data_IF_927771103341
#
_entry.id   IF_927771103341
#
_cell.length_a   1.000
_cell.length_b   1.000
_cell.length_c   1.000
_cell.angle_alpha   90.00
_cell.angle_beta   90.00
_cell.angle_gamma   90.00
#
_symmetry.space_group_name_H-M   'P 1'
#
loop_
_entity.id
_entity.type
_entity.pdbx_description
1 polymer ?
#
# COMPACT_ATOMS: atom_id res chain seq x y z
N UNK A 1 2.78 29.41 16.96
CA UNK A 1 2.73 29.34 15.13
C UNK A 1 3.13 28.34 15.27
N UNK A 2 2.87 27.07 14.64
CA UNK A 2 1.35 26.87 14.39
C UNK A 2 0.73 25.91 14.72
N UNK A 3 -0.84 25.71 15.07
CA UNK A 3 -1.51 24.71 15.18
C UNK A 3 -2.07 24.58 13.79
N UNK A 4 -2.11 23.80 13.43
CA UNK A 4 -3.01 23.26 12.39
C UNK A 4 -2.16 22.28 11.06
N UNK A 5 -2.41 21.00 11.14
CA UNK A 5 -2.73 20.28 10.14
C UNK A 5 -2.56 18.60 10.52
N UNK A 6 -3.41 17.60 11.27
CA UNK A 6 -3.38 16.67 11.37
C UNK A 6 -3.44 16.81 9.51
N UNK A 7 -2.05 16.24 8.60
CA UNK A 7 -1.44 15.95 7.49
C UNK A 7 -2.43 15.37 7.33
N UNK A 8 -3.57 15.35 6.29
CA UNK A 8 -4.36 13.76 6.25
C UNK A 8 -3.26 12.74 5.16
N UNK A 9 -2.66 11.95 6.04
CA UNK A 9 -2.01 11.14 5.39
C UNK A 9 -2.42 10.47 3.89
N UNK A 10 -1.92 10.71 2.91
CA UNK A 10 -2.33 10.18 1.74
C UNK A 10 -1.90 8.81 1.68
N UNK A 11 -2.53 7.41 1.94
CA UNK A 11 -2.41 6.24 2.12
C UNK A 11 -2.66 5.95 0.68
N UNK A 12 -3.35 6.50 -0.23
CA UNK A 12 -2.94 6.05 -1.48
C UNK A 12 -1.43 6.15 -2.20
N UNK A 13 -1.15 7.41 -2.04
CA UNK A 13 0.08 8.01 -2.77
C UNK A 13 1.10 7.01 -1.99
N UNK A 14 0.94 6.71 -0.63
CA UNK A 14 2.42 5.98 -0.07
C UNK A 14 2.69 4.44 0.03
N UNK A 15 1.65 3.91 -0.51
CA UNK A 15 1.32 2.46 -1.45
C UNK A 15 1.43 2.55 -2.77
N UNK A 16 1.12 3.47 -3.65
CA UNK A 16 1.74 4.07 -4.65
C UNK A 16 3.10 3.85 -4.46
N UNK A 17 3.88 4.97 -3.94
CA UNK A 17 5.24 4.87 -4.21
C UNK A 17 6.03 3.96 -3.48
N UNK A 18 5.68 3.10 -2.80
CA UNK A 18 6.67 1.84 -2.04
C UNK A 18 6.55 0.79 -3.39
N UNK A 19 5.43 0.53 -4.08
CA UNK A 19 4.92 -0.52 -5.21
C UNK A 19 5.65 0.01 -5.79
N UNK A 20 5.82 0.93 -6.15
CA UNK A 20 6.78 1.86 -7.60
C UNK A 20 8.37 1.61 -7.28
N UNK A 21 8.60 1.65 -6.23
CA UNK A 21 9.81 1.94 -5.93
C UNK A 21 10.03 0.11 -5.94
N UNK A 22 9.38 -0.69 -5.37
CA UNK A 22 9.37 -2.33 -5.23
C UNK A 22 10.18 -3.27 -6.79
N UNK A 23 9.42 -2.33 -7.70
CA UNK A 23 9.12 -2.62 -8.97
C UNK A 23 10.08 -2.04 -10.33
N UNK A 24 10.51 -0.82 -9.43
CA UNK A 24 11.54 0.38 -10.21
C UNK A 24 10.86 1.07 -11.07
N UNK A 25 9.59 1.47 -10.62
CA UNK A 25 8.96 1.80 -11.73
C UNK A 25 8.31 3.29 -11.13
N UNK A 26 8.23 4.10 -12.36
CA UNK A 26 7.32 5.74 -11.33
C UNK A 26 5.83 5.66 -11.19
N UNK A 27 5.99 6.01 -9.81
CA UNK A 27 4.76 6.00 -9.42
C UNK A 27 3.60 6.71 -10.08
N UNK A 28 3.86 7.50 -11.03
CA UNK A 28 3.07 7.74 -11.99
C UNK A 28 2.36 6.83 -12.83
N UNK A 29 2.84 6.23 -13.12
CA UNK A 29 2.32 5.01 -14.32
C UNK A 29 1.70 3.71 -13.40
N UNK A 30 1.04 4.05 -11.89
CA UNK A 30 0.06 3.06 -11.33
C UNK A 30 -0.59 3.73 -10.65
N UNK A 31 -1.63 3.01 -11.03
CA UNK A 31 -3.14 3.30 -10.40
C UNK A 31 -3.91 2.49 -9.79
N UNK A 32 -4.98 2.83 -8.95
CA UNK A 32 -5.89 2.34 -8.23
C UNK A 32 -6.45 0.83 -8.55
N UNK A 33 -6.36 1.02 -10.13
CA UNK A 33 -6.91 0.25 -11.08
C UNK A 33 -5.89 -0.88 -11.69
N UNK A 34 -4.64 -0.78 -11.28
CA UNK A 34 -3.51 -1.63 -11.45
C UNK A 34 -3.44 -2.77 -10.38
N UNK A 35 -3.40 -4.00 -11.32
CA UNK A 35 -3.70 -5.17 -10.97
C UNK A 35 -2.03 -5.81 -10.86
N UNK A 36 -2.00 -6.39 -9.27
CA UNK A 36 -0.84 -6.99 -8.53
C UNK A 36 -0.17 -8.00 -9.01
N UNK A 37 -1.14 -9.21 -9.47
CA UNK A 37 -0.73 -9.69 -9.71
C UNK A 37 -0.30 -10.16 -11.66
N UNK A 38 -1.29 -9.25 -12.27
CA UNK A 38 -0.97 -9.32 -13.25
C UNK A 38 -0.28 -8.31 -14.05
N UNK A 39 -0.50 -7.12 -13.54
CA UNK A 39 0.41 -6.11 -14.06
C UNK A 39 1.93 -5.82 -13.99
N UNK A 40 2.01 -6.20 -12.33
CA UNK A 40 3.16 -6.05 -11.66
C UNK A 40 3.70 -7.30 -11.18
N UNK A 41 3.21 -8.50 -11.62
CA UNK A 41 3.88 -9.40 -11.42
C UNK A 41 3.94 -9.84 -9.95
N UNK A 42 3.41 -9.64 -8.97
CA UNK A 42 3.48 -9.90 -7.38
C UNK A 42 3.27 -10.87 -7.32
N UNK A 43 3.80 -11.82 -6.00
CA UNK A 43 3.46 -13.22 -5.38
C UNK A 43 2.83 -12.76 -4.14
N UNK A 44 2.38 -13.63 -3.11
CA UNK A 44 2.30 -13.56 -1.87
C UNK A 44 3.81 -13.21 -1.33
N UNK A 45 4.52 -13.42 -1.49
CA UNK A 45 5.84 -13.25 -1.05
C UNK A 45 6.19 -11.73 -1.07
N UNK A 46 6.18 -11.30 -2.32
CA UNK A 46 6.20 -9.55 -2.53
C UNK A 46 5.57 -9.25 -2.11
N UNK A 47 4.22 -9.66 -1.92
CA UNK A 47 2.98 -8.76 -0.79
C UNK A 47 3.53 -8.86 0.62
N UNK A 48 4.01 -9.62 0.98
CA UNK A 48 4.57 -9.60 2.52
C UNK A 48 5.96 -8.57 2.71
N UNK A 49 6.84 -8.60 1.52
CA UNK A 49 7.56 -7.56 1.83
C UNK A 49 7.10 -6.04 1.60
N UNK A 50 6.14 -5.87 0.60
CA UNK A 50 5.26 -4.67 0.63
C UNK A 50 4.76 -4.32 2.01
N UNK A 51 3.84 -5.41 2.78
CA UNK A 51 3.92 -4.97 3.78
C UNK A 51 4.53 -4.44 5.00
N UNK A 52 5.82 -5.40 5.47
CA UNK A 52 6.93 -5.14 6.29
C UNK A 52 7.26 -3.46 5.83
N UNK A 53 7.07 -3.03 4.94
CA UNK A 53 8.15 -1.94 3.89
C UNK A 53 6.87 -1.10 4.63
N UNK A 54 5.84 -0.93 4.30
CA UNK A 54 4.62 -0.04 4.60
C UNK A 54 4.48 0.01 6.02
N UNK A 55 4.71 -0.79 7.27
CA UNK A 55 4.83 -0.60 8.49
C UNK A 55 5.87 -0.10 9.02
N UNK A 56 7.09 -0.42 8.44
CA UNK A 56 8.54 0.89 8.91
C UNK A 56 8.22 2.37 8.14
N UNK A 57 7.75 2.32 6.88
CA UNK A 57 7.25 3.80 6.51
C UNK A 57 6.08 4.51 7.14
N UNK A 58 4.93 3.71 7.60
CA UNK A 58 3.57 3.96 8.45
C UNK A 58 4.05 4.16 9.40
N UNK A 59 4.85 3.67 10.57
CA UNK A 59 5.02 3.19 12.05
C UNK A 59 3.69 2.54 12.13
N UNK A 60 3.18 1.78 11.43
CA UNK A 60 2.16 0.57 12.01
C UNK A 60 2.29 -0.86 11.37
N UNK A 61 1.47 -1.65 12.56
CA UNK A 61 1.85 -3.19 12.44
C UNK A 61 0.55 -3.74 11.79
N UNK A 62 0.75 -4.17 10.69
CA UNK A 62 -0.12 -4.80 10.05
C UNK A 62 -0.54 -6.88 10.13
N UNK A 63 -1.82 -7.10 10.64
CA UNK A 63 -2.18 -8.37 10.99
C UNK A 63 -2.26 -9.57 9.38
N UNK A 64 -0.85 -10.29 9.31
CA UNK A 64 -1.60 -10.66 7.94
C UNK A 64 -2.48 -12.41 8.18
N UNK A 65 -2.94 -12.21 9.56
CA UNK A 65 -4.23 -12.91 8.85
C UNK A 65 -5.56 -12.47 8.65
N UNK A 66 -5.55 -11.07 8.76
CA UNK A 66 -6.70 -10.76 8.26
C UNK A 66 -6.61 -9.93 6.87
N UNK A 67 -5.28 -10.88 6.27
CA UNK A 67 -5.21 -10.66 4.72
C UNK A 67 -6.29 -11.08 3.95
N UNK A 68 -6.80 -11.36 3.26
CA UNK A 68 -8.36 -11.82 2.26
C UNK A 68 -7.56 -11.88 0.73
N UNK A 69 -7.31 -12.87 -0.05
CA UNK A 69 -7.18 -12.94 -1.51
C UNK A 69 -7.73 -11.53 -2.15
N UNK A 70 -9.10 -11.00 -2.10
CA UNK A 70 -9.06 -10.20 -2.52
C UNK A 70 -9.00 -8.77 -2.55
N UNK A 71 -7.68 -8.51 -1.27
CA UNK A 71 -6.92 -7.13 -0.54
C UNK A 71 -5.44 -6.90 -1.66
N UNK A 72 -5.33 -7.89 -2.36
CA UNK A 72 -4.27 -8.20 -3.34
C UNK A 72 -4.70 -7.99 -4.82
N UNK A 73 -6.10 -8.13 -5.22
CA UNK A 73 -6.46 -8.08 -6.66
C UNK A 73 -5.80 -6.89 -7.28
N UNK A 74 -5.73 -5.60 -6.93
CA UNK A 74 -4.94 -4.48 -7.30
C UNK A 74 -5.09 -3.43 -6.22
N UNK A 75 -3.93 -2.35 -6.87
CA UNK A 75 -3.45 -1.22 -5.77
C UNK A 75 -4.80 -0.52 -4.68
N UNK A 76 -5.64 -0.60 -5.70
CA UNK A 76 -6.95 0.17 -4.60
C UNK A 76 -7.58 -0.50 -3.44
N UNK A 77 -7.50 -2.32 -3.77
CA UNK A 77 -7.84 -3.25 -2.72
C UNK A 77 -7.13 -2.95 -1.37
N UNK A 78 -5.64 -3.09 -2.21
CA UNK A 78 -4.47 -2.81 -0.78
C UNK A 78 -4.52 -1.52 0.03
N UNK A 79 -4.69 -0.48 -0.80
CA UNK A 79 -4.86 1.26 -0.15
C UNK A 79 -6.25 0.98 0.70
N UNK A 80 -7.03 0.26 0.23
CA UNK A 80 -8.48 -0.02 1.25
C UNK A 80 -8.02 -0.75 2.65
N UNK A 81 -7.09 -2.10 2.26
CA UNK A 81 -6.76 -2.72 3.44
C UNK A 81 -6.09 -2.23 4.47
N UNK A 82 -4.62 -0.82 3.86
CA UNK A 82 -3.93 -0.16 5.06
C UNK A 82 -4.90 0.67 5.64
N UNK A 83 -5.31 1.91 5.05
CA UNK A 83 -6.41 2.72 5.81
C UNK A 83 -7.44 2.05 6.83
N UNK A 84 -7.92 0.63 6.43
CA UNK A 84 -8.78 0.09 7.57
C UNK A 84 -7.76 -0.28 8.90
N UNK A 85 -6.32 -0.74 7.99
CA UNK A 85 -5.46 -1.29 9.57
C UNK A 85 -4.77 -0.14 10.32
N UNK A 86 -4.11 0.82 9.29
CA UNK A 86 -4.03 2.15 9.41
C UNK A 86 -4.70 3.27 10.75
N UNK A 87 -6.02 2.88 11.03
CA UNK A 87 -6.98 3.74 11.61
C UNK A 87 -7.06 4.50 10.78
N UNK A 88 -6.63 5.19 9.69
CA UNK A 88 -7.16 6.33 8.77
C UNK A 88 -8.30 6.44 7.80
#
# INVERSE_FOLDING_TARGET
MTDGATAHRDIAAEVIASLAAMVGRDASELSEETRLFDDLYFDSTSVLELLMRLEEDLGVEFDPETLQPADFEKVGSLVAYVRREAGA
#
